data_IF_276124478328
#
_entry.id   IF_276124478328
#
_cell.length_a   1.000
_cell.length_b   1.000
_cell.length_c   1.000
_cell.angle_alpha   90.00
_cell.angle_beta   90.00
_cell.angle_gamma   90.00
#
_symmetry.space_group_name_H-M   'P 1'
#
loop_
_entity.id
_entity.type
_entity.pdbx_description
1 polymer ?
#
# COMPACT_ATOMS: atom_id res chain seq x y z
N UNK A 1 43.33 -18.19 44.16
CA UNK A 1 42.84 -16.99 43.38
C UNK A 1 43.43 -17.94 41.51
N UNK A 2 42.45 -17.61 40.52
CA UNK A 2 42.49 -18.62 39.36
C UNK A 2 43.63 -18.52 38.68
N UNK A 3 44.23 -19.70 38.43
CA UNK A 3 45.47 -19.48 37.31
C UNK A 3 44.43 -20.39 36.07
N UNK A 4 45.61 -19.67 34.64
CA UNK A 4 44.39 -20.02 33.83
C UNK A 4 45.07 -21.29 33.35
N UNK A 5 44.45 -22.11 32.88
CA UNK A 5 45.02 -23.69 32.24
C UNK A 5 44.50 -23.81 30.58
N UNK A 6 45.40 -24.24 29.75
CA UNK A 6 45.32 -23.91 28.89
C UNK A 6 44.60 -24.48 27.29
N UNK A 7 44.71 -24.09 26.00
CA UNK A 7 43.93 -24.37 25.01
C UNK A 7 44.59 -25.79 25.04
N UNK A 8 43.91 -26.69 24.38
CA UNK A 8 43.57 -28.20 23.90
C UNK A 8 43.26 -27.99 22.56
N UNK A 9 44.09 -28.24 21.40
CA UNK A 9 43.74 -28.66 20.41
C UNK A 9 43.47 -29.90 20.05
N UNK A 10 42.66 -30.56 19.42
CA UNK A 10 42.58 -32.06 18.93
C UNK A 10 42.20 -31.60 17.59
N UNK A 11 43.07 -30.99 16.39
CA UNK A 11 42.44 -32.01 15.28
C UNK A 11 42.84 -33.13 15.17
N UNK A 12 42.19 -34.34 15.00
CA UNK A 12 41.96 -35.27 14.08
C UNK A 12 40.89 -36.40 14.18
N UNK A 13 40.19 -36.00 13.59
CA UNK A 13 38.99 -37.10 13.52
C UNK A 13 38.52 -36.67 11.93
N UNK A 14 39.39 -38.32 10.99
CA UNK A 14 39.23 -38.70 9.96
C UNK A 14 37.88 -37.82 9.02
N UNK A 15 37.79 -37.25 8.05
CA UNK A 15 36.66 -37.08 7.49
C UNK A 15 36.45 -38.48 6.34
N UNK A 16 35.36 -38.68 7.30
CA UNK A 16 34.71 -40.20 6.53
C UNK A 16 33.92 -39.73 5.91
N UNK A 17 34.59 -39.49 4.25
CA UNK A 17 33.02 -39.55 3.54
C UNK A 17 32.69 -40.83 3.20
N UNK A 18 31.74 -40.60 3.29
CA UNK A 18 30.53 -41.69 3.68
C UNK A 18 30.11 -41.64 2.11
N UNK A 19 30.63 -42.01 0.99
CA UNK A 19 29.63 -42.39 -0.29
C UNK A 19 28.41 -42.92 0.43
N UNK A 20 27.14 -42.98 0.65
CA UNK A 20 26.36 -43.38 1.12
C UNK A 20 25.59 -42.71 -0.09
N UNK A 21 25.48 -43.22 -1.74
CA UNK A 21 24.51 -43.25 -2.52
C UNK A 21 23.05 -43.28 -1.67
N UNK A 22 22.26 -42.24 -0.97
CA UNK A 22 21.08 -42.10 -0.87
C UNK A 22 20.45 -42.88 -1.51
N UNK A 23 19.79 -44.11 -0.44
CA UNK A 23 18.92 -45.07 -1.46
C UNK A 23 17.57 -44.62 -1.37
N UNK A 24 17.20 -44.09 -2.18
CA UNK A 24 16.12 -43.23 -2.66
C UNK A 24 14.80 -44.66 -2.12
N UNK A 25 14.83 -45.43 -2.27
CA UNK A 25 13.75 -46.39 -1.43
C UNK A 25 13.37 -46.69 -0.21
N UNK A 26 14.34 -45.96 0.69
CA UNK A 26 14.38 -46.09 2.15
C UNK A 26 14.04 -44.73 3.07
N UNK A 27 14.60 -43.87 2.55
CA UNK A 27 13.98 -42.33 2.59
C UNK A 27 12.88 -41.82 1.84
N UNK A 28 11.59 -41.88 2.89
CA UNK A 28 10.75 -40.91 3.02
C UNK A 28 10.64 -40.02 2.59
N UNK A 29 10.08 -39.69 1.24
CA UNK A 29 9.68 -38.48 0.23
C UNK A 29 9.24 -37.34 1.17
N UNK A 30 9.91 -36.78 2.12
CA UNK A 30 9.27 -36.08 3.40
C UNK A 30 10.67 -35.19 4.31
N UNK A 31 9.89 -34.12 4.99
CA UNK A 31 10.74 -33.13 5.99
C UNK A 31 9.97 -33.81 7.43
N UNK A 32 10.80 -34.00 8.15
CA UNK A 32 10.16 -34.76 9.54
C UNK A 32 9.49 -33.11 10.00
N UNK A 33 8.03 -33.36 11.14
CA UNK A 33 7.39 -32.08 11.43
C UNK A 33 8.32 -31.83 12.34
N UNK A 34 9.21 -32.11 12.86
CA UNK A 34 10.02 -31.81 14.21
C UNK A 34 11.20 -30.86 13.54
N UNK A 35 11.55 -31.67 12.25
CA UNK A 35 13.21 -31.02 11.99
C UNK A 35 12.97 -29.64 10.98
N UNK A 36 11.50 -29.45 10.64
CA UNK A 36 11.29 -28.40 9.93
C UNK A 36 10.77 -27.24 10.71
N UNK A 37 10.87 -26.06 10.37
CA UNK A 37 10.06 -24.48 10.63
C UNK A 37 8.89 -24.36 9.54
N UNK A 38 7.77 -23.80 10.30
CA UNK A 38 6.53 -23.31 9.00
C UNK A 38 7.24 -22.90 8.13
N UNK A 39 8.42 -21.35 8.23
CA UNK A 39 9.12 -21.21 6.52
C UNK A 39 9.61 -22.26 5.90
N UNK A 40 9.88 -23.34 6.65
CA UNK A 40 10.73 -24.40 5.23
C UNK A 40 9.53 -24.86 4.94
N UNK A 41 8.57 -25.33 5.87
CA UNK A 41 7.23 -26.34 5.44
C UNK A 41 6.84 -25.82 4.19
N UNK A 42 6.47 -24.36 4.21
CA UNK A 42 5.59 -23.60 3.18
C UNK A 42 6.40 -23.45 2.22
N UNK A 43 7.64 -23.17 2.36
CA UNK A 43 8.65 -23.67 0.77
C UNK A 43 8.45 -24.45 0.38
N UNK A 44 8.57 -26.19 1.12
CA UNK A 44 8.40 -27.07 0.08
C UNK A 44 6.88 -26.75 -0.60
N UNK A 45 5.98 -26.63 0.30
CA UNK A 45 4.26 -27.01 -0.04
C UNK A 45 4.20 -26.11 -1.64
N UNK A 46 4.73 -25.26 -1.34
CA UNK A 46 4.95 -24.17 -2.38
C UNK A 46 5.72 -24.60 -3.53
N UNK A 47 6.71 -25.03 -3.28
CA UNK A 47 7.04 -25.82 -4.59
C UNK A 47 7.00 -26.92 -4.80
N UNK A 48 6.04 -27.34 -4.60
CA UNK A 48 5.73 -28.98 -4.48
C UNK A 48 4.30 -28.47 -5.34
N UNK A 49 3.54 -27.60 -5.33
CA UNK A 49 2.28 -27.03 -5.77
C UNK A 49 2.48 -25.75 -6.82
N UNK A 50 2.72 -25.76 -8.38
CA UNK A 50 2.31 -24.89 -8.88
C UNK A 50 0.91 -24.41 -9.06
N UNK A 51 0.69 -23.29 -8.29
CA UNK A 51 -0.62 -22.95 -8.04
C UNK A 51 -0.93 -21.90 -9.70
N UNK A 52 -2.46 -22.92 -9.63
CA UNK A 52 -2.86 -22.34 -11.25
C UNK A 52 -2.67 -21.03 -11.51
N UNK A 53 -3.17 -19.98 -12.81
CA UNK A 53 -3.10 -18.49 -12.67
C UNK A 53 -4.19 -18.39 -12.54
N UNK A 54 -5.15 -17.59 -11.34
CA UNK A 54 -6.53 -17.47 -11.89
C UNK A 54 -6.73 -16.33 -12.51
N UNK A 55 -7.18 -16.36 -13.40
CA UNK A 55 -7.37 -15.25 -15.26
C UNK A 55 -7.52 -13.86 -14.45
N UNK A 56 -8.31 -13.52 -13.34
CA UNK A 56 -8.75 -12.15 -12.71
C UNK A 56 -7.31 -11.15 -12.04
N UNK A 57 -6.43 -12.47 -11.44
CA UNK A 57 -5.27 -11.41 -10.95
C UNK A 57 -4.72 -11.85 -11.97
N UNK A 58 -4.23 -12.36 -13.09
CA UNK A 58 -3.29 -12.18 -14.33
C UNK A 58 -4.04 -10.57 -15.15
N UNK A 59 -5.30 -10.90 -15.55
CA UNK A 59 -5.98 -9.82 -15.76
C UNK A 59 -5.39 -8.27 -15.16
N UNK A 60 -5.51 -8.18 -13.85
CA UNK A 60 -5.19 -7.08 -13.12
C UNK A 60 -3.84 -6.51 -13.06
N UNK A 61 -3.02 -7.89 -13.48
CA UNK A 61 -1.60 -7.48 -13.55
C UNK A 61 -1.21 -6.89 -14.69
N UNK A 62 -2.01 -7.40 -16.22
CA UNK A 62 -2.03 -7.07 -16.67
C UNK A 62 -2.26 -4.94 -16.97
N UNK A 63 -3.55 -5.25 -16.04
CA UNK A 63 -4.05 -4.18 -16.52
C UNK A 63 -2.82 -2.54 -15.70
N UNK A 64 -1.95 -3.44 -15.10
CA UNK A 64 -1.53 -2.54 -13.91
C UNK A 64 -0.25 -2.53 -14.92
N UNK A 65 0.46 -2.93 -15.64
CA UNK A 65 1.23 -3.11 -16.58
C UNK A 65 1.17 -2.37 -17.77
N UNK A 66 0.02 -2.43 -18.26
CA UNK A 66 -0.08 -1.55 -19.48
C UNK A 66 -0.55 0.01 -18.79
N UNK A 67 -1.02 -0.17 -18.25
CA UNK A 67 -1.35 1.39 -17.47
C UNK A 67 0.09 2.43 -16.85
N UNK A 68 0.92 1.67 -16.45
CA UNK A 68 2.12 2.04 -15.53
C UNK A 68 3.01 2.06 -17.16
N UNK A 69 2.69 1.91 -17.95
CA UNK A 69 3.69 1.18 -19.86
C UNK A 69 3.19 2.71 -20.26
N UNK A 70 2.04 3.07 -20.26
CA UNK A 70 1.88 3.76 -20.84
C UNK A 70 1.57 5.30 -20.20
N UNK A 71 1.66 5.59 -18.86
CA UNK A 71 1.49 6.27 -18.10
C UNK A 71 3.04 7.12 -17.47
N UNK A 72 4.07 6.26 -17.47
CA UNK A 72 5.66 6.31 -17.10
C UNK A 72 6.38 5.85 -17.76
N UNK A 73 6.48 5.16 -18.81
CA UNK A 73 6.80 5.13 -19.75
C UNK A 73 7.90 3.97 -18.84
N UNK A 74 7.24 2.50 -17.97
CA UNK A 74 8.03 1.70 -17.73
C UNK A 74 7.45 0.30 -17.62
N UNK A 75 7.54 -0.96 -17.98
CA UNK A 75 6.75 -2.42 -17.64
C UNK A 75 7.33 -3.17 -16.62
N UNK A 76 6.39 -3.01 -15.77
CA UNK A 76 7.09 -3.58 -14.06
C UNK A 76 6.84 -5.61 -14.32
N UNK A 77 7.67 -6.17 -14.26
CA UNK A 77 7.28 -7.44 -13.72
C UNK A 77 6.67 -7.86 -13.29
N UNK A 78 5.83 -9.32 -13.09
CA UNK A 78 4.92 -9.41 -11.92
C UNK A 78 5.42 -9.22 -10.79
N UNK A 79 6.71 -9.85 -10.55
CA UNK A 79 7.12 -9.47 -9.25
C UNK A 79 7.41 -8.64 -8.43
N UNK A 80 7.93 -7.09 -9.30
CA UNK A 80 7.62 -6.06 -8.88
C UNK A 80 6.69 -5.60 -8.42
N UNK A 81 5.42 -5.77 -9.42
CA UNK A 81 4.01 -5.45 -8.87
C UNK A 81 4.13 -5.58 -7.56
N UNK A 82 4.07 -6.97 -7.12
CA UNK A 82 3.50 -7.53 -6.16
C UNK A 82 4.42 -7.12 -5.06
N UNK A 83 5.76 -6.74 -5.26
CA UNK A 83 6.79 -6.18 -4.25
C UNK A 83 6.19 -4.81 -3.86
N UNK A 84 6.07 -4.21 -4.86
CA UNK A 84 5.25 -3.14 -4.44
C UNK A 84 4.27 -3.07 -3.65
N UNK A 85 2.75 -4.08 -3.42
CA UNK A 85 2.24 -3.97 -2.45
C UNK A 85 2.12 -4.08 -1.21
N UNK A 86 3.60 -4.61 -1.05
CA UNK A 86 4.02 -4.35 0.58
C UNK A 86 5.08 -3.22 1.02
N UNK A 87 4.64 -2.14 -0.06
CA UNK A 87 5.65 -0.74 -0.13
C UNK A 87 5.16 -0.34 1.63
N UNK A 88 6.79 0.20 2.47
CA UNK A 88 6.57 0.72 3.40
C UNK A 88 5.85 1.90 3.79
N UNK A 89 5.82 2.82 2.38
CA UNK A 89 4.87 4.09 1.61
C UNK A 89 3.30 3.68 2.08
N UNK A 90 2.87 2.23 2.06
CA UNK A 90 1.69 2.34 2.29
C UNK A 90 1.18 1.74 3.47
N UNK A 91 -0.02 2.09 4.21
CA UNK A 91 -0.86 1.44 5.93
C UNK A 91 -0.47 0.32 5.63
N UNK A 92 -0.15 -0.62 6.45
CA UNK A 92 -0.56 -2.29 6.32
C UNK A 92 -1.74 -2.63 5.90
N UNK A 93 -2.95 -2.26 6.69
CA UNK A 93 -4.21 -2.38 6.18
C UNK A 93 -4.90 -2.35 4.60
N UNK A 94 -4.07 -1.00 4.43
CA UNK A 94 -4.25 -0.76 3.12
C UNK A 94 -3.38 -1.81 1.84
N UNK A 95 -2.77 -1.97 2.06
CA UNK A 95 -1.32 -3.33 1.49
C UNK A 95 -2.25 -4.77 1.54
N UNK A 96 -2.95 -4.80 2.79
CA UNK A 96 -3.83 -6.05 2.60
C UNK A 96 -4.73 -5.71 1.94
N UNK A 97 -5.49 -4.39 2.01
CA UNK A 97 -6.11 -4.06 1.03
C UNK A 97 -6.17 -4.32 -0.74
N UNK A 98 -5.56 -3.62 -1.22
CA UNK A 98 -4.65 -3.92 -2.66
C UNK A 98 -4.37 -5.16 -3.06
N UNK A 99 -3.65 -6.11 -2.08
CA UNK A 99 -3.26 -7.19 -2.00
C UNK A 99 -4.74 -7.82 -3.09
N UNK A 100 -5.57 -7.93 -2.09
CA UNK A 100 -7.09 -8.54 -1.69
C UNK A 100 -7.99 -8.00 -3.13
N UNK A 101 -7.88 -6.93 -3.72
CA UNK A 101 -8.23 -6.37 -5.01
C UNK A 101 -7.40 -7.05 -5.79
N UNK A 102 -5.89 -6.88 -6.20
CA UNK A 102 -5.17 -7.54 -6.77
C UNK A 102 -5.68 -9.02 -7.49
N UNK A 103 -6.52 -9.65 -6.39
CA UNK A 103 -7.01 -10.88 -6.45
C UNK A 103 -8.31 -11.34 -6.50
N UNK A 104 -9.16 -9.73 -6.96
CA UNK A 104 -10.28 -9.90 -6.66
C UNK A 104 -10.86 -10.78 -5.93
N UNK A 105 -11.01 -10.67 -4.59
CA UNK A 105 -11.37 -11.75 -3.52
C UNK A 105 -12.56 -10.85 -2.79
N UNK A 106 -12.93 -10.05 -2.93
CA UNK A 106 -13.80 -8.87 -2.10
C UNK A 106 -15.25 -9.68 -3.08
N UNK A 107 -16.00 -10.02 -2.03
CA UNK A 107 -18.05 -9.97 -2.63
C UNK A 107 -18.18 -9.31 -2.81
N UNK A 108 -18.22 -8.81 -3.76
CA UNK A 108 -19.00 -7.56 -5.39
C UNK A 108 -20.10 -7.50 -5.90
N UNK A 109 -20.85 -7.53 -6.43
CA UNK A 109 -21.48 -7.83 -8.22
C UNK A 109 -22.08 -9.02 -8.21
N UNK A 110 -21.84 -10.09 -8.77
CA UNK A 110 -21.92 -11.09 -9.80
C UNK A 110 -21.74 -12.09 -8.76
N UNK A 111 -20.97 -11.84 -7.74
CA UNK A 111 -21.00 -12.92 -6.63
C UNK A 111 -22.07 -13.11 -5.46
N UNK A 112 -23.34 -11.77 -5.55
CA UNK A 112 -24.46 -11.65 -4.68
C UNK A 112 -25.59 -12.13 -5.33
N UNK A 113 -25.56 -12.55 -7.45
CA UNK A 113 -26.53 -12.79 -7.62
C UNK A 113 -26.93 -14.05 -7.47
N UNK A 114 -26.22 -15.54 -6.81
CA UNK A 114 -26.32 -16.47 -6.40
C UNK A 114 -26.20 -16.89 -4.83
N UNK A 115 -26.66 -15.79 -4.37
CA UNK A 115 -27.38 -15.88 -2.73
C UNK A 115 -28.32 -15.51 -2.55
N UNK A 116 -29.44 -16.59 -2.37
CA UNK A 116 -31.05 -15.87 -1.63
C UNK A 116 -30.89 -14.80 -1.01
N UNK A 117 -31.74 -13.73 -1.29
CA UNK A 117 -32.47 -13.19 -0.27
C UNK A 117 -30.95 -11.78 -0.48
N UNK A 118 -30.05 -12.16 -1.10
CA UNK A 118 -29.23 -11.10 -0.99
C UNK A 118 -28.57 -10.70 -2.17
N UNK A 119 -29.22 -10.46 -3.10
CA UNK A 119 -28.86 -10.32 -4.24
C UNK A 119 -28.71 -8.61 -4.36
N UNK A 120 -29.23 -8.01 -3.87
CA UNK A 120 -29.71 -6.54 -3.76
C UNK A 120 -28.02 -6.31 -3.59
N UNK A 121 -27.32 -6.85 -2.50
CA UNK A 121 -25.75 -6.43 -2.60
C UNK A 121 -24.77 -7.17 -3.77
N UNK A 122 -25.37 -7.06 -5.16
CA UNK A 122 -24.68 -7.05 -6.23
C UNK A 122 -24.44 -6.03 -6.78
N UNK A 123 -25.63 -5.02 -6.50
CA UNK A 123 -25.72 -3.63 -6.81
C UNK A 123 -25.36 -2.54 -6.45
N UNK A 124 -25.28 -1.72 -6.84
CA UNK A 124 -25.05 -0.15 -6.23
C UNK A 124 -25.48 0.55 -5.38
N UNK A 125 -26.20 0.81 -4.76
CA UNK A 125 -27.12 1.35 -4.19
C UNK A 125 -27.50 2.64 -4.66
N UNK A 126 -26.64 3.71 -5.08
CA UNK A 126 -26.92 5.01 -5.80
C UNK A 126 -26.71 4.87 -7.03
N UNK A 127 -26.34 4.01 -8.12
CA UNK A 127 -25.85 4.04 -9.54
C UNK A 127 -27.03 3.14 -10.15
N UNK A 128 -27.10 1.87 -9.53
CA UNK A 128 -27.77 0.93 -9.77
C UNK A 128 -27.59 0.09 -10.38
N UNK A 129 -26.00 -0.26 -10.66
CA UNK A 129 -25.16 -1.15 -11.75
C UNK A 129 -24.98 -1.93 -11.18
N UNK A 130 -24.54 -2.97 -11.44
CA UNK A 130 -23.60 -3.71 -10.96
C UNK A 130 -21.96 -3.55 -10.66
N UNK A 131 -22.04 -4.09 -8.89
CA UNK A 131 -21.04 -3.71 -8.52
C UNK A 131 -19.95 -3.69 -8.47
N UNK A 132 -18.62 -3.05 -8.98
CA UNK A 132 -17.38 -3.65 -8.96
C UNK A 132 -16.04 -2.82 -7.92
N UNK A 133 -15.15 -3.37 -7.80
CA UNK A 133 -14.00 -2.59 -7.12
C UNK A 133 -13.43 -1.22 -7.87
N UNK A 134 -13.60 -1.59 -9.37
CA UNK A 134 -13.50 -0.60 -10.11
C UNK A 134 -14.62 0.62 -10.29
N UNK A 135 -16.17 0.48 -10.16
CA UNK A 135 -16.76 1.14 -9.60
C UNK A 135 -16.65 1.68 -8.68
N UNK A 136 -16.63 1.14 -7.58
CA UNK A 136 -16.20 1.74 -6.38
C UNK A 136 -15.54 3.05 -6.20
N UNK A 137 -14.71 2.64 -6.92
CA UNK A 137 -13.14 3.75 -6.54
C UNK A 137 -12.91 4.51 -7.79
N UNK A 138 -13.77 4.45 -9.12
CA UNK A 138 -13.69 5.48 -10.25
C UNK A 138 -14.92 6.02 -10.82
N UNK A 139 -16.11 5.48 -10.70
CA UNK A 139 -17.28 5.68 -11.40
C UNK A 139 -18.17 5.98 -10.23
N UNK A 140 -18.35 5.51 -9.35
CA UNK A 140 -19.57 5.55 -8.07
C UNK A 140 -19.92 6.75 -8.26
N UNK A 141 -21.27 7.51 -8.14
CA UNK A 141 -21.85 8.90 -8.27
C UNK A 141 -22.00 9.01 -6.40
N UNK A 142 -22.25 8.50 -5.53
CA UNK A 142 -21.68 8.30 -4.21
C UNK A 142 -20.73 9.88 -3.81
N UNK A 143 -21.07 10.36 -3.17
CA UNK A 143 -20.94 11.82 -3.08
C UNK A 143 -19.23 11.57 -2.15
N UNK A 144 -18.95 10.39 -1.73
CA UNK A 144 -17.69 10.52 -1.34
C UNK A 144 -16.34 10.38 -2.05
N UNK A 145 -16.75 9.59 -2.80
CA UNK A 145 -15.88 9.07 -3.73
C UNK A 145 -15.36 10.41 -4.62
N UNK A 146 -16.00 11.23 -5.66
CA UNK A 146 -15.72 12.32 -6.02
C UNK A 146 -15.09 13.33 -5.13
N UNK A 147 -15.89 13.46 -4.25
CA UNK A 147 -14.70 14.54 -3.11
C UNK A 147 -13.52 14.01 -2.59
N UNK A 148 -13.01 12.93 -2.00
CA UNK A 148 -12.35 12.47 -2.07
C UNK A 148 -10.83 12.49 -3.32
N UNK A 149 -11.22 12.23 -4.42
CA UNK A 149 -10.63 12.44 -5.54
C UNK A 149 -10.01 13.80 -5.76
N UNK A 150 -11.12 14.81 -5.77
CA UNK A 150 -10.94 16.16 -5.69
C UNK A 150 -9.90 16.65 -4.92
N UNK A 151 -9.82 16.47 -3.25
CA UNK A 151 -8.98 16.57 -2.05
C UNK A 151 -7.34 16.11 -2.40
N UNK A 152 -7.47 15.14 -3.05
CA UNK A 152 -6.09 13.94 -3.65
C UNK A 152 -5.38 15.30 -4.68
N UNK A 153 -6.64 15.36 -5.87
CA UNK A 153 -5.87 16.07 -6.42
C UNK A 153 -5.43 17.27 -6.18
N UNK A 154 -6.46 18.01 -5.11
CA UNK A 154 -6.18 19.50 -4.70
C UNK A 154 -5.09 19.37 -4.04
N UNK A 155 -4.28 18.39 -2.92
CA UNK A 155 -3.15 18.04 -2.04
C UNK A 155 -2.20 18.26 -3.20
N UNK A 156 -1.92 17.24 -4.39
CA UNK A 156 -1.38 17.53 -5.32
C UNK A 156 -0.81 18.70 -6.09
N UNK A 157 -1.82 19.31 -6.33
CA UNK A 157 -1.88 21.05 -7.01
C UNK A 157 -1.06 21.94 -6.42
N UNK A 158 -0.93 21.66 -4.85
CA UNK A 158 -0.51 22.70 -4.07
C UNK A 158 1.17 22.70 -4.45
N UNK A 159 1.66 21.54 -5.36
CA UNK A 159 3.25 21.89 -5.43
C UNK A 159 3.31 21.17 -7.45
N UNK A 160 2.67 20.06 -7.48
CA UNK A 160 2.70 20.21 -8.67
C UNK A 160 1.46 19.87 -9.92
N UNK A 161 1.88 20.10 -11.02
CA UNK A 161 0.78 20.48 -12.03
C UNK A 161 0.25 18.74 -12.67
N UNK A 162 1.39 18.23 -12.37
CA UNK A 162 0.93 16.60 -13.39
C UNK A 162 0.01 15.55 -12.82
N UNK A 163 -0.95 15.67 -12.19
CA UNK A 163 -1.80 14.65 -11.92
C UNK A 163 -2.32 14.04 -12.38
N UNK A 164 -2.41 12.52 -12.59
CA UNK A 164 -2.09 11.59 -13.50
C UNK A 164 -3.73 11.25 -13.88
N UNK A 165 -4.32 10.82 -14.68
CA UNK A 165 -6.19 10.35 -15.16
C UNK A 165 -5.68 9.15 -13.80
N UNK A 166 -6.79 8.96 -13.35
CA UNK A 166 -6.88 7.68 -12.57
C UNK A 166 -7.61 6.74 -13.22
N UNK A 167 -6.60 5.32 -13.07
CA UNK A 167 -7.27 3.97 -14.06
C UNK A 167 -7.25 3.08 -12.80
N UNK A 168 -7.87 1.85 -13.31
CA UNK A 168 -7.87 0.79 -11.87
C UNK A 168 -6.56 0.24 -11.51
N UNK A 169 -5.53 0.10 -13.20
CA UNK A 169 -4.47 0.13 -13.19
C UNK A 169 -3.19 0.51 -11.79
N UNK A 170 -3.92 2.10 -12.56
CA UNK A 170 -2.85 3.15 -11.58
C UNK A 170 -3.34 2.69 -10.29
N UNK A 171 -4.68 2.48 -9.75
CA UNK A 171 -4.90 2.53 -8.00
C UNK A 171 -3.96 1.29 -7.66
N UNK A 172 -4.20 0.13 -8.61
CA UNK A 172 -3.28 -1.04 -7.82
C UNK A 172 -2.13 -1.19 -8.00
N UNK A 173 -1.77 -0.18 -8.88
CA UNK A 173 0.09 -0.02 -9.02
C UNK A 173 0.35 1.71 -8.63
N UNK A 174 -0.07 2.00 -7.84
CA UNK A 174 -0.11 3.45 -7.29
C UNK A 174 1.69 3.44 -6.55
N UNK A 175 1.97 2.78 -6.04
CA UNK A 175 3.68 2.64 -5.56
C UNK A 175 4.56 2.59 -6.06
N UNK A 176 4.16 2.36 -7.65
CA UNK A 176 5.16 2.14 -8.79
C UNK A 176 5.65 3.36 -9.30
N UNK A 177 4.69 4.65 -9.56
CA UNK A 177 4.46 5.79 -10.40
C UNK A 177 5.86 6.25 -10.10
N UNK A 178 6.22 6.94 -11.01
CA UNK A 178 7.63 7.04 -11.89
C UNK A 178 7.32 8.62 -12.29
N UNK A 179 7.38 9.52 -11.59
CA UNK A 179 7.49 10.74 -12.03
C UNK A 179 8.62 11.32 -12.14
N UNK A 180 9.35 11.95 -13.29
CA UNK A 180 10.68 12.22 -13.77
C UNK A 180 10.86 13.41 -14.27
N UNK A 181 11.96 14.22 -13.29
CA UNK A 181 12.54 15.52 -13.75
C UNK A 181 13.44 15.39 -14.74
N UNK A 182 13.77 15.39 -16.18
CA UNK A 182 15.18 15.46 -16.69
C UNK A 182 15.72 14.34 -16.95
N UNK A 183 14.81 13.16 -16.82
CA UNK A 183 15.42 11.85 -16.71
C UNK A 183 15.47 11.00 -15.21
N UNK A 184 15.37 11.90 -14.83
CA UNK A 184 15.68 11.75 -12.63
C UNK A 184 14.12 11.53 -12.11
N UNK A 185 14.09 9.95 -11.61
CA UNK A 185 12.99 9.85 -10.89
C UNK A 185 13.46 10.92 -9.66
N UNK A 186 12.22 11.51 -9.57
CA UNK A 186 11.80 12.22 -8.43
C UNK A 186 11.32 10.86 -7.08
N UNK A 187 11.98 11.00 -6.38
CA UNK A 187 11.50 10.01 -5.55
C UNK A 187 10.17 10.32 -4.08
N UNK A 188 11.10 11.86 -3.78
CA UNK A 188 9.59 12.45 -2.97
C UNK A 188 8.12 12.52 -3.51
N UNK A 189 8.56 13.12 -4.78
CA UNK A 189 6.71 13.15 -5.50
C UNK A 189 6.19 11.51 -5.77
N UNK A 190 6.99 10.74 -6.39
CA UNK A 190 5.86 9.19 -6.24
C UNK A 190 5.46 8.65 -5.18
N UNK A 191 6.86 9.35 -3.79
CA UNK A 191 6.47 8.56 -2.36
C UNK A 191 4.97 9.49 -2.17
N UNK A 192 5.12 10.91 -2.30
CA UNK A 192 3.58 11.64 -2.05
C UNK A 192 2.48 11.15 -2.78
N UNK A 193 3.00 10.77 -3.93
CA UNK A 193 1.47 10.12 -4.77
C UNK A 193 1.05 8.88 -4.04
N UNK A 194 1.83 8.56 -3.78
CA UNK A 194 1.81 6.80 -3.33
C UNK A 194 0.81 6.98 -2.32
N UNK A 195 0.91 8.00 -1.04
CA UNK A 195 0.46 7.85 0.29
C UNK A 195 -0.72 8.51 -0.32
N UNK A 196 -0.90 9.54 -1.04
CA UNK A 196 -2.37 10.03 -1.29
C UNK A 196 -3.08 9.44 -1.76
N UNK A 197 -2.68 9.18 -2.84
CA UNK A 197 -3.92 7.50 -3.77
C UNK A 197 -3.87 6.78 -2.75
N UNK A 198 -2.89 5.38 -2.17
CA UNK A 198 -2.91 4.36 -0.86
C UNK A 198 -4.09 4.85 -0.13
N UNK A 199 -3.93 6.50 0.67
CA UNK A 199 -5.13 6.64 1.36
C UNK A 199 -6.81 7.16 1.49
N UNK A 200 -6.53 7.61 0.09
CA UNK A 200 -7.89 7.83 -0.56
C UNK A 200 -8.49 6.44 -1.30
N UNK A 201 -7.95 5.71 -1.55
CA UNK A 201 -8.38 4.21 -1.52
C UNK A 201 -8.95 3.91 -0.40
N UNK A 202 -8.50 3.47 0.48
CA UNK A 202 -8.89 3.07 1.54
C UNK A 202 -10.13 3.56 2.16
N UNK A 203 -10.23 5.14 2.11
CA UNK A 203 -10.86 5.97 2.78
C UNK A 203 -12.65 5.56 1.48
N UNK A 204 -12.56 5.37 0.53
CA UNK A 204 -13.45 5.63 -0.42
C UNK A 204 -13.71 4.01 -0.43
N UNK A 205 -13.41 2.91 -0.09
CA UNK A 205 -13.64 1.81 0.77
C UNK A 205 -14.70 1.48 1.76
N UNK A 206 -14.09 2.35 2.76
CA UNK A 206 -14.53 2.30 3.92
C UNK A 206 -16.18 3.01 4.07
N UNK A 207 -16.01 4.07 3.40
CA UNK A 207 -17.60 4.88 3.34
C UNK A 207 -18.31 3.67 2.62
N UNK A 208 -18.13 3.51 1.61
CA UNK A 208 -19.06 2.53 0.80
C UNK A 208 -19.53 1.21 1.83
N UNK A 209 -18.36 0.74 2.98
CA UNK A 209 -18.78 -0.71 3.67
C UNK A 209 -19.58 0.22 4.63
N UNK A 210 -19.33 0.95 5.31
CA UNK A 210 -20.37 1.92 6.24
C UNK A 210 -21.91 1.96 5.83
N UNK A 211 -21.88 2.51 4.53
CA UNK A 211 -22.98 2.71 3.75
C UNK A 211 -24.14 1.38 3.69
N UNK A 212 -22.94 0.51 3.15
CA UNK A 212 -23.88 -1.12 2.71
C UNK A 212 -24.04 -1.84 3.72
N UNK A 213 -22.91 -2.00 4.80
CA UNK A 213 -23.28 -3.01 5.77
C UNK A 213 -24.03 -2.36 7.14
N UNK A 214 -23.24 -1.46 7.43
CA UNK A 214 -23.82 -0.65 8.66
C UNK A 214 -24.63 0.17 8.40
N UNK A 215 -25.15 0.38 7.49
CA UNK A 215 -26.85 0.98 7.24
C UNK A 215 -26.93 2.50 7.71
N UNK A 216 -25.10 2.84 7.57
CA UNK A 216 -25.17 4.57 7.60
C UNK A 216 -25.37 5.37 6.50
N UNK A 217 -26.24 6.12 6.94
CA UNK A 217 -26.23 7.74 5.86
C UNK A 217 -25.48 8.19 5.48
N UNK A 218 -25.04 8.46 4.00
CA UNK A 218 -24.21 9.18 3.70
C UNK A 218 -23.29 10.13 4.50
N UNK A 219 -22.72 10.29 4.62
CA UNK A 219 -21.21 11.69 5.93
C UNK A 219 -21.75 12.73 5.10
N UNK A 220 -21.50 13.65 5.88
CA UNK A 220 -21.53 15.33 5.16
C UNK A 220 -20.12 15.21 4.74
N UNK A 221 -19.92 16.38 3.38
CA UNK A 221 -18.98 16.97 2.39
C UNK A 221 -17.81 17.43 3.45
N UNK A 222 -18.46 17.98 4.60
CA UNK A 222 -17.12 18.74 6.04
C UNK A 222 -16.63 17.44 6.42
N UNK A 223 -17.77 16.31 7.16
CA UNK A 223 -17.27 14.96 7.71
C UNK A 223 -16.44 14.57 7.06
N UNK A 224 -16.27 14.10 5.37
CA UNK A 224 -15.59 13.22 4.43
C UNK A 224 -14.52 13.99 4.50
N UNK A 225 -14.23 15.00 4.05
CA UNK A 225 -12.90 15.90 4.04
C UNK A 225 -12.60 15.93 5.59
N UNK A 226 -13.02 16.34 6.74
CA UNK A 226 -11.87 15.73 8.07
C UNK A 226 -11.59 14.46 8.22
N UNK A 227 -12.19 13.57 7.78
CA UNK A 227 -11.66 12.24 7.77
C UNK A 227 -10.32 12.00 6.69
N UNK A 228 -10.26 12.05 5.97
CA UNK A 228 -9.19 12.63 4.96
C UNK A 228 -8.72 13.51 5.19
N UNK A 229 -8.49 14.58 5.36
CA UNK A 229 -7.48 15.50 6.11
C UNK A 229 -6.87 14.71 7.36
N UNK A 230 -7.42 14.00 8.44
CA UNK A 230 -7.22 13.47 9.52
C UNK A 230 -6.34 12.24 8.45
N UNK A 231 -6.37 11.34 8.10
CA UNK A 231 -5.62 10.19 7.56
C UNK A 231 -4.41 10.78 6.97
N UNK A 232 -4.18 11.82 6.08
CA UNK A 232 -3.53 12.42 5.43
C UNK A 232 -2.38 13.11 7.13
N UNK A 233 -2.76 13.93 7.51
CA UNK A 233 -1.88 14.27 8.64
C UNK A 233 -1.98 13.52 9.40
N UNK A 234 -2.35 12.30 9.25
CA UNK A 234 -1.77 11.02 10.47
C UNK A 234 -0.75 10.32 9.54
N UNK A 235 -0.40 10.08 8.22
CA UNK A 235 0.46 9.75 7.18
C UNK A 235 1.70 10.95 7.74
N UNK A 236 1.83 12.21 7.48
CA UNK A 236 2.89 13.50 7.69
C UNK A 236 3.07 12.91 9.23
N UNK A 237 2.20 13.00 10.19
CA UNK A 237 2.24 12.59 11.46
C UNK A 237 3.65 11.28 12.01
N UNK A 238 3.00 10.52 11.37
CA UNK A 238 3.90 9.03 11.39
C UNK A 238 5.16 9.18 10.85
N UNK A 239 5.36 9.69 9.75
CA UNK A 239 7.04 10.10 8.83
C UNK A 239 7.20 10.88 9.98
N UNK A 240 6.99 12.04 10.40
CA UNK A 240 7.75 12.96 11.26
C UNK A 240 8.46 12.27 12.38
N UNK A 241 7.51 11.59 13.22
CA UNK A 241 7.81 10.77 14.30
C UNK A 241 9.24 9.50 13.54
N UNK A 242 8.83 9.18 12.85
CA UNK A 242 9.90 7.98 12.13
C UNK A 242 11.15 8.57 11.99
N UNK A 243 11.23 9.72 11.56
CA UNK A 243 12.69 10.39 11.23
C UNK A 243 13.63 10.52 12.52
N UNK A 244 13.24 10.56 13.80
CA UNK A 244 13.69 10.17 15.46
C UNK A 244 15.12 9.11 14.96
N UNK A 245 15.84 9.75 15.22
CA UNK A 245 16.81 8.95 14.92
C UNK A 245 17.49 8.08 16.02
N UNK A 246 17.28 9.51 17.37
CA UNK A 246 17.58 8.46 18.54
C UNK A 246 16.62 7.65 19.17
N UNK A 247 15.39 8.14 18.38
CA UNK A 247 14.37 6.58 18.72
C UNK A 247 14.31 5.28 18.42
N UNK A 248 14.67 5.40 16.85
CA UNK A 248 14.35 4.11 15.92
C UNK A 248 15.81 4.08 15.23
N UNK A 249 16.39 4.35 15.73
CA UNK A 249 18.34 4.29 14.76
C UNK A 249 18.39 3.97 13.35
N UNK A 250 18.74 2.79 13.54
CA UNK A 250 18.52 2.24 11.68
C UNK A 250 17.20 1.85 11.19
N UNK A 251 15.87 2.27 11.79
CA UNK A 251 15.04 2.02 11.33
C UNK A 251 14.03 3.41 11.08
N UNK A 252 14.65 4.63 11.96
CA UNK A 252 14.21 6.15 11.35
C UNK A 252 14.14 6.18 9.83
N UNK A 253 13.63 6.68 9.53
CA UNK A 253 13.21 7.49 7.93
C UNK A 253 14.61 8.44 7.65
N UNK A 254 14.47 8.93 6.52
CA UNK A 254 15.54 9.60 6.12
C UNK A 254 14.77 10.56 5.69
N UNK A 255 15.85 11.63 7.49
CA UNK A 255 14.55 13.34 6.82
C UNK A 255 14.36 13.90 5.47
N UNK A 256 15.60 13.93 5.17
CA UNK A 256 15.79 14.64 3.65
C UNK A 256 14.48 14.00 2.38
N UNK A 257 14.27 12.71 2.68
CA UNK A 257 13.22 11.84 1.60
C UNK A 257 11.78 12.46 2.36
N UNK A 258 11.75 12.64 3.83
CA UNK A 258 10.21 13.12 4.63
C UNK A 258 10.13 14.38 4.10
N UNK A 259 11.56 15.42 4.44
CA UNK A 259 11.14 16.77 3.43
C UNK A 259 10.62 16.64 2.21
N UNK A 260 12.01 16.34 1.16
CA UNK A 260 11.10 15.75 -0.31
C UNK A 260 9.52 15.28 -0.38
N UNK A 261 9.19 14.88 0.31
CA UNK A 261 7.67 14.22 0.43
C UNK A 261 6.49 15.26 0.95
N UNK A 262 6.84 16.04 1.60
CA UNK A 262 5.74 16.76 2.18
C UNK A 262 6.04 18.40 1.85
N UNK A 263 7.35 18.66 1.41
CA UNK A 263 7.47 20.53 1.75
C UNK A 263 6.78 20.63 0.28
N UNK A 264 6.16 21.72 0.48
CA UNK A 264 5.00 22.67 -0.23
C UNK A 264 3.94 22.30 -0.32
N UNK A 265 3.25 21.03 0.62
CA UNK A 265 1.94 20.72 0.81
C UNK A 265 1.60 21.32 2.29
N UNK A 266 2.48 22.10 2.94
CA UNK A 266 2.27 22.39 4.54
C UNK A 266 1.43 23.40 4.14
N UNK A 267 0.62 23.94 5.57
CA UNK A 267 0.46 24.62 6.09
C UNK A 267 1.15 25.71 6.99
N UNK A 268 1.13 27.12 6.39
CA UNK A 268 1.73 28.08 7.06
C UNK A 268 2.66 27.68 7.11
N UNK A 269 3.60 27.21 5.80
CA UNK A 269 4.66 26.49 5.06
C UNK A 269 6.02 27.63 5.23
N UNK A 270 5.28 29.09 4.86
CA UNK A 270 6.61 30.26 5.28
C UNK A 270 7.42 30.31 6.39
N UNK A 271 6.34 29.86 7.65
CA UNK A 271 6.51 29.67 9.11
C UNK A 271 7.54 28.97 9.91
N UNK A 272 7.63 27.81 8.56
CA UNK A 272 8.62 27.04 9.45
C UNK A 272 9.75 27.04 9.28
N UNK A 273 10.79 26.21 9.56
CA UNK A 273 12.13 26.15 9.24
C UNK A 273 12.25 25.46 8.03
N UNK A 274 13.16 25.61 7.13
CA UNK A 274 13.66 23.99 6.32
C UNK A 274 13.55 23.08 6.98
N UNK A 275 13.95 21.97 7.86
CA UNK A 275 13.43 21.38 8.19
C UNK A 275 12.85 21.26 9.52
N UNK A 276 11.63 21.52 9.24
CA UNK A 276 9.97 21.26 10.26
C UNK A 276 9.79 19.53 10.56
N UNK A 277 11.04 18.97 10.31
CA UNK A 277 10.69 17.40 11.16
C UNK A 277 10.36 17.87 12.33
N UNK A 278 11.36 18.58 13.79
CA UNK A 278 10.84 18.34 14.85
C UNK A 278 9.87 19.23 15.53
N UNK A 279 9.00 20.25 14.38
CA UNK A 279 8.49 21.13 14.79
C UNK A 279 6.94 20.38 15.14
N UNK A 280 6.20 20.81 16.10
CA UNK A 280 5.13 20.24 16.47
C UNK A 280 4.25 21.23 15.84
N UNK A 281 2.87 20.19 15.71
CA UNK A 281 1.40 21.15 14.84
C UNK A 281 1.68 20.89 13.67
N UNK A 282 2.47 20.61 12.62
CA UNK A 282 2.52 20.74 11.35
C UNK A 282 1.57 19.94 10.39
N UNK A 283 0.69 20.39 9.79
CA UNK A 283 -0.40 20.20 9.28
C UNK A 283 -0.62 20.04 7.46
N UNK A 284 -0.79 19.59 6.22
CA UNK A 284 -0.68 19.45 5.50
C UNK A 284 -1.90 21.22 5.20
N UNK A 285 -1.76 21.85 4.47
CA UNK A 285 -2.40 23.52 3.30
C UNK A 285 -3.71 23.02 3.14
N UNK A 286 -4.30 21.96 3.03
CA UNK A 286 -5.48 22.26 2.62
C UNK A 286 -7.03 22.24 3.06
N UNK A 287 -7.72 23.49 2.87
CA UNK A 287 -8.59 24.18 4.12
C UNK A 287 -10.08 23.44 3.02
N UNK A 288 -11.20 23.40 3.92
CA UNK A 288 -12.83 23.01 3.34
C UNK A 288 -12.78 24.54 2.78
N UNK A 289 -13.47 24.65 1.75
CA UNK A 289 -13.64 26.10 0.84
C UNK A 289 -14.13 26.81 1.60
N UNK A 290 -15.47 26.67 2.60
CA UNK A 290 -15.41 27.48 3.11
C UNK A 290 -14.68 29.17 4.16
N UNK A 291 -13.25 28.29 4.19
CA UNK A 291 -12.62 29.30 5.73
C UNK A 291 -11.98 30.14 4.99
N UNK A 292 -12.12 30.55 3.50
CA UNK A 292 -11.25 31.44 2.70
C UNK A 292 -11.53 33.12 3.34
N UNK A 293 -12.33 33.09 4.28
CA UNK A 293 -13.02 34.59 4.59
C UNK A 293 -13.06 34.71 6.31
N UNK A 294 -12.08 34.09 6.75
CA UNK A 294 -12.18 34.53 8.31
C UNK A 294 -10.61 35.01 8.34
N UNK A 295 -10.53 36.65 8.54
CA UNK A 295 -9.78 37.36 8.91
C UNK A 295 -9.60 37.56 10.36
N UNK A 296 -8.27 36.89 10.96
CA UNK A 296 -7.98 37.27 12.29
C UNK A 296 -6.74 36.92 12.62
#
# INVERSE_FOLDING_TARGET
>A
MRKRLPHASFDNASTITLEVEPDLMFSPPGILLNQGTQRRFTKIIASLRTPSERKTTFTNLERTRCCLTETFEFSPSNEAIWKSLTSTNINRLTRNFLWKCMHETYRLGAFWDHVPHLEHFGLCIECKTPESMEHIMLECDARGQKLIWNLAERLWRLRYTDWPTLSWGLLLGCSLARFKIHGKIQRGKNRFFTIIVSTSIKLIWSLRNERVFEGKTQPSTTEIHNRWLALINGALKRDQLLTNKFRFGNLAKNTSLVLETWSGALSAEDALPDDWTRVKGVLVGIWPASRRNGVG
#
